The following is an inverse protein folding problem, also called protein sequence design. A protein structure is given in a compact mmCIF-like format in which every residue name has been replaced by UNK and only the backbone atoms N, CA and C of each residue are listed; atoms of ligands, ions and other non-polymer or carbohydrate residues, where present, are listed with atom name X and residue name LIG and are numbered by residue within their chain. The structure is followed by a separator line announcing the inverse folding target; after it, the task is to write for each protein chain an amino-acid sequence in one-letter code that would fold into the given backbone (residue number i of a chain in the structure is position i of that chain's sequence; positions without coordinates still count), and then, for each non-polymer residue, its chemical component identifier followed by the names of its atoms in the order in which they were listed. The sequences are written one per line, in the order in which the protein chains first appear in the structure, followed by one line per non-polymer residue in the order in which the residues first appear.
data_IF_794475341007
#
_entry.id   IF_794475341007
#
_cell.length_a   1.000
_cell.length_b   1.000
_cell.length_c   1.000
_cell.angle_alpha   90.00
_cell.angle_beta   90.00
_cell.angle_gamma   90.00
#
_symmetry.space_group_name_H-M   'P 1'
#
loop_
_entity.id
_entity.type
_entity.pdbx_description
1 polymer ?
#
# COMPACT_ATOMS: atom_id res chain seq x y z
N UNK A 1 -24.14 -13.43 54.71
CA UNK A 1 -25.06 -15.15 55.22
C UNK A 1 -25.41 -15.27 53.96
N UNK A 2 -25.30 -15.36 52.64
CA UNK A 2 -24.90 -16.67 52.26
C UNK A 2 -25.16 -18.18 52.62
N UNK A 3 -25.98 -18.50 51.59
CA UNK A 3 -25.63 -19.64 51.06
C UNK A 3 -26.43 -20.06 49.71
N UNK A 4 -25.38 -20.03 48.74
CA UNK A 4 -24.75 -21.83 48.09
C UNK A 4 -25.86 -21.84 46.75
N UNK A 5 -25.19 -21.41 45.22
CA UNK A 5 -24.66 -22.75 44.75
C UNK A 5 -25.52 -23.84 44.59
N UNK A 6 -25.88 -23.56 42.82
CA UNK A 6 -25.81 -24.91 42.13
C UNK A 6 -26.24 -24.36 40.98
N UNK A 7 -24.99 -24.56 39.86
CA UNK A 7 -25.30 -24.95 38.49
C UNK A 7 -25.05 -26.50 38.49
N UNK A 8 -26.09 -27.55 37.53
CA UNK A 8 -25.51 -27.81 36.80
C UNK A 8 -26.14 -28.13 35.49
N UNK A 9 -25.14 -27.74 34.21
CA UNK A 9 -25.31 -28.45 32.72
C UNK A 9 -26.25 -29.58 32.59
N UNK A 10 -26.84 -29.37 32.00
CA UNK A 10 -26.62 -30.04 30.17
C UNK A 10 -26.76 -30.16 29.04
N UNK A 11 -25.96 -30.56 28.58
CA UNK A 11 -25.37 -30.48 27.07
C UNK A 11 -26.31 -31.63 26.40
N UNK A 12 -27.22 -30.57 25.15
CA UNK A 12 -26.58 -31.38 23.69
C UNK A 12 -25.97 -30.56 22.95
N UNK A 13 -24.18 -31.43 22.84
CA UNK A 13 -24.20 -31.26 21.24
C UNK A 13 -24.69 -31.67 19.80
N UNK A 14 -24.47 -30.28 19.26
CA UNK A 14 -24.57 -30.92 17.48
C UNK A 14 -25.06 -29.88 16.77
N UNK A 15 -23.93 -29.68 16.41
CA UNK A 15 -24.02 -29.04 14.85
C UNK A 15 -22.85 -27.62 14.73
N UNK A 16 -21.60 -28.18 14.43
CA UNK A 16 -20.35 -27.99 13.47
C UNK A 16 -20.94 -27.21 12.24
N UNK A 17 -21.27 -26.15 12.00
CA UNK A 17 -20.79 -25.90 10.74
C UNK A 17 -20.04 -24.61 11.11
N UNK A 18 -18.88 -25.14 11.33
CA UNK A 18 -17.42 -24.49 10.34
C UNK A 18 -18.05 -23.59 9.00
N UNK A 19 -18.90 -22.66 9.67
CA UNK A 19 -18.15 -21.55 8.51
C UNK A 19 -16.81 -20.93 8.67
N UNK A 20 -16.60 -19.77 7.16
CA UNK A 20 -15.57 -19.13 7.69
C UNK A 20 -15.71 -18.38 8.68
N UNK A 21 -15.16 -17.71 9.91
CA UNK A 21 -15.15 -16.85 10.17
C UNK A 21 -14.57 -15.42 9.73
N UNK A 22 -15.57 -15.48 8.38
CA UNK A 22 -14.89 -13.49 7.84
C UNK A 22 -14.74 -12.62 8.85
N UNK A 23 -14.06 -11.81 9.09
CA UNK A 23 -14.25 -10.76 10.43
C UNK A 23 -14.99 -10.28 9.76
N UNK A 24 -16.05 -9.56 11.25
CA UNK A 24 -16.83 -8.74 10.94
C UNK A 24 -16.68 -7.69 10.06
N UNK A 25 -17.05 -7.01 9.13
CA UNK A 25 -17.23 -6.07 8.40
C UNK A 25 -17.63 -4.80 9.57
N UNK A 26 -16.58 -4.00 9.54
CA UNK A 26 -16.80 -2.75 10.30
C UNK A 26 -17.63 -2.11 9.09
N UNK A 27 -19.13 -1.73 9.01
CA UNK A 27 -19.83 -1.35 7.90
C UNK A 27 -19.94 0.47 8.43
N UNK A 28 -19.24 0.82 7.77
CA UNK A 28 -19.38 2.48 7.49
C UNK A 28 -20.54 3.29 7.78
N UNK A 29 -21.07 3.54 8.25
CA UNK A 29 -22.34 4.24 8.41
C UNK A 29 -22.53 4.88 6.72
N UNK A 30 -23.47 4.42 5.95
CA UNK A 30 -24.17 4.97 4.66
C UNK A 30 -23.72 3.79 3.52
N UNK A 31 -22.49 2.76 4.01
CA UNK A 31 -22.48 2.29 3.27
C UNK A 31 -23.23 1.02 2.39
N UNK A 32 -24.56 0.93 2.73
CA UNK A 32 -25.61 -0.02 2.07
C UNK A 32 -26.19 1.37 0.69
N UNK A 33 -26.40 2.77 1.08
CA UNK A 33 -26.58 3.76 0.39
C UNK A 33 -25.74 3.92 -1.11
N UNK A 34 -24.34 3.78 -0.38
CA UNK A 34 -23.06 4.24 -1.54
C UNK A 34 -22.75 2.90 -2.42
N UNK A 35 -22.94 1.69 -1.72
CA UNK A 35 -22.33 0.48 -2.32
C UNK A 35 -23.68 -0.76 -2.98
N UNK A 36 -24.91 0.11 -3.20
CA UNK A 36 -25.91 -0.63 -3.24
C UNK A 36 -25.60 -0.92 -4.91
N UNK A 37 -25.89 -1.78 -5.89
CA UNK A 37 -26.45 -2.96 -5.48
C UNK A 37 -25.41 -4.45 -5.33
N UNK A 38 -24.52 -4.18 -4.49
CA UNK A 38 -23.36 -4.95 -4.21
C UNK A 38 -23.28 -5.68 -2.96
N UNK A 39 -23.24 -7.11 -3.09
CA UNK A 39 -22.84 -7.75 -1.55
C UNK A 39 -21.73 -7.35 -0.78
N UNK A 40 -21.83 -7.95 0.03
CA UNK A 40 -20.86 -8.01 1.44
C UNK A 40 -19.50 -8.69 0.83
N UNK A 41 -19.44 -9.37 -0.32
CA UNK A 41 -18.49 -10.58 -1.00
C UNK A 41 -17.52 -9.08 -1.69
N UNK A 42 -18.33 -8.60 -3.16
CA UNK A 42 -18.08 -7.48 -3.72
C UNK A 42 -17.85 -6.15 -3.03
N UNK A 43 -18.25 -5.67 -1.82
CA UNK A 43 -18.08 -4.81 -1.17
C UNK A 43 -16.91 -4.82 -0.94
N UNK A 44 -16.25 -6.13 0.06
CA UNK A 44 -15.21 -6.70 0.76
C UNK A 44 -13.75 -6.11 -0.76
N UNK A 45 -14.10 -6.84 -1.87
CA UNK A 45 -13.41 -6.27 -2.91
C UNK A 45 -13.24 -4.95 -3.19
N UNK A 46 -14.21 -4.53 -3.31
CA UNK A 46 -13.69 -2.47 -3.73
C UNK A 46 -13.51 -2.16 -2.22
N UNK A 47 -13.63 -2.08 -1.37
CA UNK A 47 -12.87 -1.88 0.15
C UNK A 47 -11.55 -2.36 0.04
N UNK A 48 -11.04 -3.42 -0.35
CA UNK A 48 -9.72 -4.11 -0.31
C UNK A 48 -8.59 -3.50 -1.83
N UNK A 49 -9.78 -2.93 -2.53
CA UNK A 49 -8.84 -2.23 -3.93
C UNK A 49 -8.79 -0.96 -3.74
N UNK A 50 -9.70 -0.28 -2.90
CA UNK A 50 -9.46 1.12 -2.11
C UNK A 50 -8.35 1.38 -1.11
N UNK A 51 -8.38 1.02 -0.06
CA UNK A 51 -6.93 0.31 0.68
C UNK A 51 -5.65 0.22 0.16
N UNK A 52 -6.52 -0.43 -0.76
CA UNK A 52 -4.73 -1.37 -1.97
C UNK A 52 -4.19 0.12 -2.73
N UNK A 53 -4.88 1.13 -3.26
CA UNK A 53 -4.70 2.40 -3.64
C UNK A 53 -4.32 3.38 -3.21
N UNK A 54 -4.92 3.78 -1.46
CA UNK A 54 -4.28 4.29 -0.82
C UNK A 54 -2.70 4.23 -0.34
N UNK A 55 -2.19 2.69 0.05
CA UNK A 55 -0.87 2.49 0.08
C UNK A 55 -0.52 2.42 -1.06
N UNK A 56 -0.57 2.40 -2.24
CA UNK A 56 0.36 2.44 -3.53
C UNK A 56 0.48 4.20 -3.56
N UNK A 57 -0.86 5.30 -3.63
CA UNK A 57 -0.31 6.70 -3.48
C UNK A 57 0.64 6.84 -2.39
N UNK A 58 0.35 6.53 -1.37
CA UNK A 58 1.60 6.64 -0.36
C UNK A 58 3.03 6.28 -0.56
N UNK A 59 3.17 5.33 -0.98
CA UNK A 59 4.08 4.79 -1.52
C UNK A 59 4.60 5.84 -2.72
N UNK A 60 4.67 6.08 -3.60
CA UNK A 60 4.62 7.13 -5.03
C UNK A 60 5.03 8.21 -4.16
N UNK A 61 4.27 8.97 -3.62
CA UNK A 61 4.67 10.10 -2.60
C UNK A 61 6.12 9.79 -1.96
N UNK A 62 6.15 9.06 -0.86
CA UNK A 62 7.29 8.64 -0.29
C UNK A 62 8.72 8.70 -1.39
N UNK A 63 8.32 8.46 -2.02
CA UNK A 63 9.39 7.20 -3.61
C UNK A 63 9.52 8.58 -4.42
N UNK A 64 8.76 9.66 -4.05
CA UNK A 64 8.76 10.66 -5.17
C UNK A 64 9.78 11.50 -3.82
N UNK A 65 9.23 11.69 -2.65
CA UNK A 65 10.03 12.66 -1.71
C UNK A 65 11.51 12.06 -1.95
N UNK A 66 11.73 10.30 -2.08
CA UNK A 66 13.25 10.41 -1.87
C UNK A 66 14.08 10.67 -3.00
N UNK A 67 13.75 10.45 -4.26
CA UNK A 67 14.17 10.96 -5.54
C UNK A 67 14.74 12.16 -5.67
N UNK A 68 13.64 12.85 -4.71
CA UNK A 68 14.38 14.80 -4.50
C UNK A 68 15.69 14.74 -3.42
N UNK A 69 15.16 14.04 -2.55
CA UNK A 69 16.62 13.60 -1.86
C UNK A 69 17.99 12.94 -2.24
N UNK A 70 17.37 11.81 -3.57
CA UNK A 70 18.68 11.34 -3.81
C UNK A 70 19.46 12.80 -5.37
N UNK A 71 18.30 13.15 -6.03
CA UNK A 71 19.08 14.35 -6.90
C UNK A 71 20.02 15.45 -6.29
N UNK A 72 19.04 15.78 -4.70
CA UNK A 72 20.27 16.85 -4.01
C UNK A 72 21.45 16.03 -3.23
N UNK A 73 21.30 15.06 -3.13
CA UNK A 73 22.57 14.35 -2.33
C UNK A 73 23.24 14.27 -4.15
N UNK A 74 23.40 13.97 -5.27
CA UNK A 74 24.38 13.98 -6.48
C UNK A 74 24.65 15.13 -6.16
N UNK A 75 24.17 15.89 -6.47
CA UNK A 75 24.69 17.60 -6.91
C UNK A 75 25.73 17.69 -5.68
N UNK A 76 25.62 17.38 -4.07
CA UNK A 76 26.64 17.56 -2.90
C UNK A 76 27.42 16.49 -3.74
N UNK A 77 27.79 16.08 -4.09
CA UNK A 77 28.51 15.03 -4.49
C UNK A 77 29.14 15.21 -5.55
N UNK A 78 29.06 15.85 -6.28
CA UNK A 78 29.59 16.36 -7.21
C UNK A 78 30.59 17.99 -7.29
N UNK A 79 29.68 18.90 -6.38
CA UNK A 79 30.48 19.54 -5.41
C UNK A 79 31.50 19.52 -4.76
N UNK A 80 31.19 18.53 -4.06
CA UNK A 80 32.78 17.67 -3.08
C UNK A 80 33.65 16.91 -3.66
N UNK A 81 33.33 15.93 -4.74
CA UNK A 81 34.29 15.85 -5.92
C UNK A 81 35.41 16.67 -6.34
N UNK A 82 34.50 17.93 -6.77
CA UNK A 82 35.35 18.88 -7.40
C UNK A 82 36.09 19.77 -6.98
N UNK A 83 36.12 19.89 -5.61
CA UNK A 83 36.52 20.41 -4.32
C UNK A 83 37.45 19.58 -4.21
N UNK A 84 37.43 18.27 -3.40
CA UNK A 84 38.50 17.08 -3.32
C UNK A 84 39.43 17.31 -4.89
N UNK A 85 39.14 17.47 -5.80
CA UNK A 85 40.17 17.66 -6.85
C UNK A 85 41.10 18.69 -6.67
N UNK A 86 40.39 20.05 -6.56
CA UNK A 86 41.06 21.15 -6.48
C UNK A 86 42.25 21.08 -5.46
N UNK A 87 41.52 20.47 -4.28
CA UNK A 87 42.45 20.16 -2.87
C UNK A 87 43.61 19.40 -3.23
N UNK A 88 43.61 18.52 -4.22
CA UNK A 88 44.10 17.06 -4.44
C UNK A 88 45.55 17.84 -5.34
N UNK A 89 45.28 18.88 -5.92
CA UNK A 89 46.54 19.62 -6.82
C UNK A 89 47.00 20.76 -5.66
N UNK A 90 46.83 20.57 -4.51
CA UNK A 90 47.92 21.58 -4.07
C UNK A 90 48.42 21.05 -2.59
N UNK A 91 49.63 21.22 -2.12
CA UNK A 91 49.84 20.29 -1.09
C UNK A 91 49.18 21.46 0.17
N UNK A 92 47.58 20.80 1.08
CA UNK A 92 47.26 21.60 1.70
C UNK A 92 46.39 20.19 2.85
N UNK A 93 46.29 20.92 3.60
CA UNK A 93 46.13 19.88 5.18
C UNK A 93 45.11 19.71 5.09
N UNK A 94 43.87 20.01 4.26
CA UNK A 94 42.26 19.61 4.21
C UNK A 94 42.15 18.69 3.27
N UNK A 95 42.75 18.04 2.58
CA UNK A 95 42.58 17.07 1.65
C UNK A 95 41.69 15.49 2.43
N UNK A 96 42.21 15.07 3.30
CA UNK A 96 41.83 14.10 4.22
C UNK A 96 40.14 14.45 5.14
N UNK A 97 40.33 15.38 5.25
CA UNK A 97 38.63 16.22 5.81
C UNK A 97 37.66 15.93 4.58
N UNK A 98 37.87 16.54 3.39
CA UNK A 98 36.87 16.46 2.17
C UNK A 98 36.80 14.93 1.80
N UNK A 99 37.86 14.28 1.94
CA UNK A 99 38.01 13.03 1.73
C UNK A 99 37.19 11.97 2.41
N UNK A 100 36.87 11.99 3.95
CA UNK A 100 36.18 11.88 5.10
C UNK A 100 34.64 12.18 4.74
N UNK A 101 34.48 13.46 4.04
CA UNK A 101 32.64 13.74 3.84
C UNK A 101 32.34 13.34 2.33
N UNK A 102 33.48 12.90 1.64
CA UNK A 102 32.88 12.26 0.77
C UNK A 102 32.64 11.18 0.60
N UNK A 103 33.28 10.57 1.23
CA UNK A 103 33.36 8.69 1.48
C UNK A 103 31.70 8.54 2.43
N UNK A 104 31.55 9.49 3.67
CA UNK A 104 30.32 9.87 3.98
C UNK A 104 28.70 10.05 3.15
N UNK A 105 29.19 10.88 2.53
CA UNK A 105 28.35 11.32 1.28
C UNK A 105 27.75 10.18 0.21
N UNK A 106 28.79 9.56 -0.19
CA UNK A 106 28.47 8.55 -0.86
C UNK A 106 27.81 7.17 -0.08
N UNK A 107 27.88 6.97 0.91
CA UNK A 107 27.24 6.21 1.90
C UNK A 107 25.89 6.40 2.15
N UNK A 108 25.35 7.91 2.24
CA UNK A 108 24.43 8.38 2.29
C UNK A 108 23.59 8.17 1.37
N UNK A 109 23.91 8.58 -0.37
CA UNK A 109 23.42 8.34 -1.09
C UNK A 109 23.23 6.66 -2.10
N UNK A 110 24.03 5.73 -1.48
CA UNK A 110 23.88 4.22 -1.53
C UNK A 110 22.91 3.88 -0.96
N UNK A 111 22.47 4.61 0.94
CA UNK A 111 21.39 4.43 1.35
C UNK A 111 20.03 4.86 0.91
N UNK A 112 20.16 5.88 0.39
CA UNK A 112 19.19 6.43 -0.43
C UNK A 112 18.42 5.53 -1.61
N UNK A 113 19.59 5.10 -2.56
CA UNK A 113 19.40 4.33 -3.31
C UNK A 113 18.73 3.00 -3.19
N UNK A 114 19.02 2.58 -2.21
CA UNK A 114 18.50 0.99 -1.17
C UNK A 114 17.02 1.13 -1.03
N UNK A 115 17.01 2.45 0.04
CA UNK A 115 15.69 2.79 0.17
C UNK A 115 14.59 3.25 -0.73
N UNK A 116 15.08 3.60 -2.20
CA UNK A 116 14.10 3.86 -3.56
C UNK A 116 13.63 2.28 -3.67
N UNK A 117 14.89 1.65 -4.01
CA UNK A 117 14.59 0.19 -4.36
C UNK A 117 13.71 -0.51 -3.78
N UNK A 118 13.54 -0.30 -2.41
CA UNK A 118 12.65 -1.29 -1.52
C UNK A 118 11.32 -0.55 -2.00
N UNK A 119 10.94 0.65 -1.71
CA UNK A 119 9.41 1.45 -1.98
C UNK A 119 9.61 0.69 -3.06
N UNK A 120 10.12 0.86 -4.54
CA UNK A 120 9.51 -0.07 -5.86
C UNK A 120 9.15 -1.26 -5.67
N UNK A 121 9.48 -2.19 -4.71
CA UNK A 121 9.06 -3.02 -4.91
C UNK A 121 8.52 -3.65 -3.89
N UNK A 122 8.04 -3.15 -2.72
CA UNK A 122 6.83 -2.61 -2.00
C UNK A 122 5.74 -1.93 -2.80
N UNK A 123 5.42 -1.08 -3.75
CA UNK A 123 4.40 -1.00 -4.81
C UNK A 123 4.50 -1.99 -5.53
N UNK A 124 5.30 -2.43 -6.31
CA UNK A 124 5.41 -3.71 -7.07
C UNK A 124 3.79 -4.79 -6.55
N UNK A 125 4.68 -5.41 -5.50
CA UNK A 125 4.12 -6.27 -4.63
C UNK A 125 2.33 -5.55 -4.60
N UNK A 126 1.96 -4.23 -4.14
CA UNK A 126 1.05 -3.59 -3.67
C UNK A 126 0.33 -3.42 -5.07
N UNK A 127 0.21 -3.07 -5.98
CA UNK A 127 -0.35 -2.86 -7.53
C UNK A 127 -0.64 -4.18 -7.96
N UNK A 128 -0.12 -5.67 -8.03
CA UNK A 128 -0.16 -6.77 -8.11
C UNK A 128 -1.25 -7.53 -6.85
N UNK A 129 -1.19 -7.19 -6.01
CA UNK A 129 -2.54 -7.66 -4.85
C UNK A 129 -3.92 -6.58 -5.11
N UNK A 130 -3.48 -5.50 -5.57
CA UNK A 130 -4.60 -4.38 -6.23
C UNK A 130 -5.45 -4.80 -7.27
N UNK A 131 -4.65 -5.23 -8.31
CA UNK A 131 -4.54 -5.81 -9.94
C UNK A 131 -5.81 -7.52 -9.65
N UNK A 132 -5.02 -8.22 -8.48
CA UNK A 132 -5.72 -9.58 -8.29
C UNK A 132 -6.79 -9.55 -7.25
N UNK A 133 -7.46 -8.28 -6.83
CA UNK A 133 -8.69 -8.22 -6.05
C UNK A 133 -9.37 -7.33 -7.48
N UNK A 134 -8.95 -6.49 -7.97
CA UNK A 134 -10.11 -5.98 -9.18
C UNK A 134 -10.17 -6.90 -10.44
N UNK A 135 -9.11 -8.32 -11.10
CA UNK A 135 -9.45 -9.45 -11.22
C UNK A 135 -10.67 -10.54 -10.67
N UNK A 136 -10.86 -10.10 -9.64
CA UNK A 136 -11.06 -11.32 -8.95
C UNK A 136 -12.81 -10.51 -9.09
N UNK A 137 -13.32 -9.37 -8.42
CA UNK A 137 -14.43 -8.62 -8.73
C UNK A 137 -14.56 -8.53 -10.05
N UNK A 138 -14.31 -8.78 -10.78
CA UNK A 138 -14.47 -8.61 -12.31
C UNK A 138 -15.40 -9.75 -12.69
N UNK A 139 -14.54 -10.80 -11.96
CA UNK A 139 -15.24 -12.13 -12.13
C UNK A 139 -16.80 -12.96 -11.30
N UNK A 140 -16.75 -12.19 -10.33
CA UNK A 140 -17.74 -12.02 -9.22
C UNK A 140 -19.15 -11.31 -10.28
N UNK A 141 -18.74 -10.09 -10.56
CA UNK A 141 -19.82 -9.60 -11.40
C UNK A 141 -19.85 -9.61 -12.41
N UNK A 142 -19.37 -11.23 -13.67
CA UNK A 142 -19.62 -11.26 -14.70
C UNK A 142 -18.97 -10.70 -15.86
N UNK A 143 -18.12 -9.80 -15.18
CA UNK A 143 -17.68 -8.93 -16.51
C UNK A 143 -16.11 -9.67 -16.77
N UNK A 144 -16.80 -10.94 -17.20
CA UNK A 144 -15.69 -11.91 -17.96
C UNK A 144 -15.34 -11.73 -19.47
N UNK A 145 -14.56 -11.69 -20.07
CA UNK A 145 -14.49 -11.30 -21.71
C UNK A 145 -15.07 -12.56 -22.52
N UNK A 146 -16.16 -11.85 -23.72
CA UNK A 146 -16.67 -13.07 -24.33
C UNK A 146 -16.25 -13.09 -25.32
N UNK A 147 -14.90 -13.40 -25.53
CA UNK A 147 -13.84 -13.36 -26.55
C UNK A 147 -12.70 -13.13 -27.07
N UNK A 148 -12.50 -12.41 -28.18
CA UNK A 148 -10.81 -11.72 -28.21
C UNK A 148 -11.08 -10.40 -27.64
N UNK A 149 -12.26 -9.62 -27.10
CA UNK A 149 -13.10 -8.74 -26.81
C UNK A 149 -11.95 -7.97 -25.14
N UNK A 150 -12.44 -6.65 -25.86
CA UNK A 150 -11.70 -5.54 -24.44
C UNK A 150 -12.41 -6.26 -22.54
N UNK A 151 -11.84 -6.06 -21.97
CA UNK A 151 -12.13 -6.55 -20.39
C UNK A 151 -12.87 -5.36 -20.29
N UNK A 152 -14.39 -5.50 -19.55
CA UNK A 152 -14.89 -4.52 -19.22
C UNK A 152 -14.15 -3.04 -17.87
N UNK A 153 -13.87 -2.32 -17.54
CA UNK A 153 -13.80 -1.69 -16.60
C UNK A 153 -14.98 -1.38 -15.59
N UNK A 154 -14.10 -1.54 -14.55
CA UNK A 154 -14.76 -2.10 -12.95
C UNK A 154 -15.94 -0.73 -13.19
N UNK A 155 -15.55 0.59 -13.16
CA UNK A 155 -15.66 1.82 -13.49
C UNK A 155 -16.84 1.73 -14.34
N UNK A 156 -17.30 1.14 -15.31
CA UNK A 156 -18.34 1.12 -16.04
C UNK A 156 -19.59 0.27 -15.52
N UNK A 157 -19.09 -0.22 -14.41
CA UNK A 157 -20.23 -1.39 -13.96
C UNK A 157 -21.23 -0.42 -12.91
N UNK A 158 -22.72 -0.67 -12.84
CA UNK A 158 -23.57 0.06 -12.31
C UNK A 158 -23.23 0.33 -10.47
N UNK A 159 -23.01 1.45 -9.85
CA UNK A 159 -22.49 1.30 -8.93
C UNK A 159 -21.18 1.22 -7.51
N UNK A 160 -20.39 0.83 -8.89
CA UNK A 160 -18.60 0.68 -8.65
C UNK A 160 -18.05 2.13 -8.27
N UNK A 161 -17.77 2.62 -8.80
CA UNK A 161 -17.39 4.20 -8.99
C UNK A 161 -18.10 4.86 -7.80
N UNK A 162 -19.24 5.37 -7.10
CA UNK A 162 -19.63 5.39 -6.12
C UNK A 162 -19.49 4.66 -5.06
N UNK A 163 -19.66 3.14 -5.03
CA UNK A 163 -19.21 2.74 -3.58
C UNK A 163 -17.57 2.78 -3.69
N UNK A 164 -16.17 2.71 -4.72
CA UNK A 164 -15.24 3.15 -4.56
C UNK A 164 -14.69 4.53 -3.81
N UNK A 165 -15.16 5.37 -4.23
CA UNK A 165 -14.99 6.74 -4.05
C UNK A 165 -15.40 6.43 -2.63
N UNK A 166 -16.56 6.26 -1.85
CA UNK A 166 -16.99 6.57 -0.76
C UNK A 166 -15.73 5.54 0.00
N UNK A 167 -15.87 4.35 -0.10
CA UNK A 167 -14.66 3.49 0.58
C UNK A 167 -13.00 4.38 0.39
N UNK A 168 -12.75 4.58 -0.98
CA UNK A 168 -11.63 5.55 -0.92
C UNK A 168 -11.40 6.51 0.13
N UNK A 169 -12.59 7.47 0.25
CA UNK A 169 -12.68 8.78 0.70
C UNK A 169 -12.49 8.29 2.95
N UNK A 170 -13.28 7.16 2.94
CA UNK A 170 -13.22 6.74 4.51
C UNK A 170 -12.09 6.46 4.56
N UNK A 171 -10.78 5.78 3.97
CA UNK A 171 -9.66 5.54 3.91
C UNK A 171 -8.63 6.68 4.04
N UNK A 172 -8.92 7.31 3.54
CA UNK A 172 -8.24 8.96 3.21
C UNK A 172 -7.72 9.99 3.67
N UNK A 173 -9.10 9.71 5.12
CA UNK A 173 -9.02 10.85 6.15
C UNK A 173 -7.66 10.26 6.90
#
# INVERSE_FOLDING_TARGET
MSAEVSTPTASTSGGSTGGPEYPEFPTPEGLEEYCSPFDDVEVSYIDKIAQGQIKINENFEKSSSKRHELDLQKKLLEELEKHFEILSQIPDDGLDTVQFELETEREALAKLEKELQKLSDEAMVLIGKNMGYKKTLRKYLGLVPSGEGEVPKLGDYPGYTECYEYLFAVFSQ
#
